data_IF_322323933995
#
_entry.id   IF_322323933995
#
_cell.length_a   1.000
_cell.length_b   1.000
_cell.length_c   1.000
_cell.angle_alpha   90.00
_cell.angle_beta   90.00
_cell.angle_gamma   90.00
#
_symmetry.space_group_name_H-M   'P 1'
#
loop_
_entity.id
_entity.type
_entity.pdbx_description
1 polymer ?
#
# COMPACT_ATOMS: atom_id res chain seq x y z
N UNK A 1 -16.92 -79.86 58.71
CA UNK A 1 -17.16 -80.88 57.45
C UNK A 1 -15.69 -81.26 56.94
N UNK A 2 -16.28 -82.85 57.28
CA UNK A 2 -14.88 -83.76 56.10
C UNK A 2 -14.69 -83.27 54.61
N UNK A 3 -13.50 -82.77 54.51
CA UNK A 3 -13.19 -81.81 52.95
C UNK A 3 -12.81 -83.60 52.16
N UNK A 4 -13.82 -83.32 51.13
CA UNK A 4 -13.49 -84.81 49.99
C UNK A 4 -12.14 -84.59 49.40
N UNK A 5 -11.32 -85.47 49.43
CA UNK A 5 -10.28 -84.55 48.17
C UNK A 5 -9.97 -86.31 47.29
N UNK A 6 -10.28 -85.28 46.33
CA UNK A 6 -10.10 -86.53 44.65
C UNK A 6 -9.21 -86.13 44.38
N UNK A 7 -8.49 -87.46 43.75
CA UNK A 7 -7.20 -87.37 43.40
C UNK A 7 -7.25 -87.53 41.78
N UNK A 8 -7.02 -86.75 41.03
CA UNK A 8 -6.69 -86.71 39.58
C UNK A 8 -7.97 -85.67 39.24
N UNK A 9 -8.60 -85.88 37.88
CA UNK A 9 -9.26 -84.64 36.94
C UNK A 9 -10.82 -85.62 38.01
N UNK A 10 -11.98 -84.11 37.97
CA UNK A 10 -13.36 -84.21 38.17
C UNK A 10 -14.00 -83.65 37.33
N UNK A 11 -14.86 -85.00 36.91
CA UNK A 11 -15.57 -84.67 35.71
C UNK A 11 -16.77 -84.42 36.47
N UNK A 12 -18.09 -82.97 36.77
CA UNK A 12 -19.25 -83.20 37.03
C UNK A 12 -20.06 -82.99 35.66
N UNK A 13 -21.11 -83.96 35.16
CA UNK A 13 -22.28 -83.58 33.85
C UNK A 13 -23.19 -82.55 34.71
N UNK A 14 -23.55 -81.89 35.39
CA UNK A 14 -24.02 -81.15 35.72
C UNK A 14 -23.60 -79.70 35.94
N UNK A 15 -24.47 -79.07 37.67
CA UNK A 15 -24.42 -77.58 37.83
C UNK A 15 -23.67 -77.90 38.99
N UNK A 16 -22.60 -77.52 38.82
CA UNK A 16 -21.90 -77.19 40.54
C UNK A 16 -22.19 -76.13 41.12
N UNK A 17 -22.43 -76.11 42.38
CA UNK A 17 -22.71 -74.78 42.79
C UNK A 17 -21.61 -74.91 44.14
N UNK A 18 -20.97 -73.86 44.31
CA UNK A 18 -20.01 -73.06 45.02
C UNK A 18 -20.68 -72.12 46.32
N UNK A 19 -20.97 -72.94 47.66
CA UNK A 19 -21.75 -72.22 48.50
C UNK A 19 -20.78 -71.00 48.95
N UNK A 20 -19.60 -71.12 48.99
CA UNK A 20 -18.20 -70.14 49.65
C UNK A 20 -17.42 -69.39 48.15
N UNK A 21 -16.67 -70.29 47.66
CA UNK A 21 -16.12 -70.07 46.64
C UNK A 21 -15.31 -71.13 46.64
N UNK A 22 -13.96 -70.91 45.10
CA UNK A 22 -13.07 -72.06 44.62
C UNK A 22 -11.93 -71.62 44.95
N UNK A 23 -11.18 -72.35 45.50
CA UNK A 23 -9.25 -71.65 46.36
C UNK A 23 -8.75 -72.39 45.19
N UNK A 24 -7.80 -72.03 44.61
CA UNK A 24 -6.47 -73.02 43.88
C UNK A 24 -5.56 -73.44 45.10
N UNK A 25 -5.08 -74.52 44.94
CA UNK A 25 -3.79 -75.20 46.20
C UNK A 25 -2.61 -74.47 46.05
N UNK A 26 -2.34 -73.55 45.20
CA UNK A 26 -1.34 -72.92 45.07
C UNK A 26 -1.71 -71.24 44.54
N UNK A 27 -1.05 -69.73 44.80
CA UNK A 27 -0.87 -68.62 44.21
C UNK A 27 -0.24 -69.17 42.23
N UNK A 28 -0.76 -68.67 41.74
CA UNK A 28 -0.63 -68.64 40.24
C UNK A 28 -0.69 -70.44 40.11
N UNK A 29 -1.11 -71.12 40.56
CA UNK A 29 -1.17 -72.10 40.66
C UNK A 29 -2.27 -73.19 39.56
N UNK A 30 -3.81 -73.11 40.12
CA UNK A 30 -4.55 -73.86 39.27
C UNK A 30 -5.43 -72.83 38.70
N UNK A 31 -5.81 -73.17 37.38
CA UNK A 31 -6.52 -72.14 36.35
C UNK A 31 -7.82 -72.09 36.36
N UNK A 32 -8.53 -71.42 35.82
CA UNK A 32 -10.12 -71.16 35.49
C UNK A 32 -10.47 -71.15 33.89
N UNK A 33 -10.63 -72.55 33.61
CA UNK A 33 -10.69 -73.02 32.23
C UNK A 33 -9.10 -73.23 31.59
N UNK A 34 -9.18 -73.35 30.22
CA UNK A 34 -7.78 -73.42 29.19
C UNK A 34 -7.84 -73.17 28.07
N UNK A 35 -7.30 -73.49 26.82
CA UNK A 35 -6.73 -72.90 25.42
C UNK A 35 -8.06 -73.83 24.75
N UNK A 36 -8.48 -74.56 25.17
CA UNK A 36 -9.48 -75.69 24.44
C UNK A 36 -10.98 -75.77 25.17
N UNK A 37 -11.13 -75.14 26.65
CA UNK A 37 -12.65 -75.51 27.10
C UNK A 37 -12.41 -73.90 27.82
N UNK A 38 -13.17 -73.46 27.25
CA UNK A 38 -13.29 -72.04 27.78
C UNK A 38 -14.97 -71.57 28.23
N UNK A 39 -14.67 -70.93 29.58
CA UNK A 39 -16.13 -70.62 30.43
C UNK A 39 -17.14 -69.67 28.98
N UNK A 40 -18.13 -69.82 29.01
CA UNK A 40 -19.12 -69.13 27.58
C UNK A 40 -19.26 -67.66 28.28
N UNK A 41 -19.08 -67.51 29.38
CA UNK A 41 -19.63 -65.75 29.94
C UNK A 41 -19.02 -65.88 31.50
N UNK A 42 -18.64 -64.81 32.12
CA UNK A 42 -18.55 -64.36 33.38
C UNK A 42 -19.23 -63.67 34.32
N UNK A 43 -20.43 -63.93 34.33
CA UNK A 43 -21.03 -63.08 35.42
C UNK A 43 -20.69 -62.80 36.61
N UNK A 44 -20.40 -61.69 37.07
CA UNK A 44 -20.14 -61.04 37.84
C UNK A 44 -21.42 -59.92 38.61
N UNK A 45 -21.42 -59.95 40.03
CA UNK A 45 -22.28 -59.12 40.74
C UNK A 45 -21.89 -57.43 40.99
N UNK A 46 -23.03 -56.49 40.70
CA UNK A 46 -22.42 -55.09 40.94
C UNK A 46 -21.20 -55.00 42.24
N UNK A 47 -20.06 -53.52 41.92
CA UNK A 47 -18.78 -53.73 42.36
C UNK A 47 -18.13 -54.50 42.33
N UNK A 48 -18.14 -55.81 41.73
CA UNK A 48 -17.30 -57.17 41.57
C UNK A 48 -15.82 -56.24 41.22
N UNK A 49 -14.94 -57.15 41.75
CA UNK A 49 -13.33 -56.69 41.10
C UNK A 49 -12.73 -57.92 40.41
N UNK A 50 -11.85 -57.95 39.30
CA UNK A 50 -10.89 -58.92 38.89
C UNK A 50 -9.89 -58.00 39.40
N UNK A 51 -9.16 -58.98 40.26
CA UNK A 51 -7.64 -58.79 41.21
C UNK A 51 -6.94 -58.99 39.96
N UNK A 52 -5.23 -58.92 39.50
CA UNK A 52 -4.75 -59.22 38.72
C UNK A 52 -3.29 -59.04 39.15
N UNK A 53 -2.33 -60.19 38.86
CA UNK A 53 -1.20 -60.16 39.69
C UNK A 53 -1.12 -60.98 41.04
N UNK A 54 0.10 -61.46 41.05
CA UNK A 54 -0.09 -61.98 42.68
C UNK A 54 0.40 -61.25 43.81
N UNK A 55 0.24 -59.81 43.35
CA UNK A 55 0.26 -58.77 44.51
C UNK A 55 -1.09 -58.31 44.50
N UNK A 56 -1.90 -58.60 43.13
CA UNK A 56 -3.24 -57.69 43.15
C UNK A 56 -3.00 -56.58 43.10
N UNK A 57 -1.94 -55.76 42.41
CA UNK A 57 -1.84 -54.71 42.22
C UNK A 57 -2.46 -54.01 40.75
N UNK A 58 -2.81 -54.99 40.06
CA UNK A 58 -3.93 -54.57 38.73
C UNK A 58 -5.29 -54.95 39.01
N UNK A 59 -6.21 -53.98 38.92
CA UNK A 59 -7.97 -54.18 39.01
C UNK A 59 -8.67 -53.89 37.99
N UNK A 60 -9.61 -54.50 37.76
CA UNK A 60 -10.57 -54.47 37.13
C UNK A 60 -11.78 -54.15 38.00
N UNK A 61 -12.46 -53.15 37.98
CA UNK A 61 -14.08 -53.00 39.01
C UNK A 61 -15.10 -52.93 37.75
N UNK A 62 -16.42 -53.33 38.15
CA UNK A 62 -17.48 -53.24 37.46
C UNK A 62 -17.97 -52.43 38.37
N UNK A 63 -18.36 -51.09 37.69
CA UNK A 63 -19.40 -50.05 38.75
C UNK A 63 -20.73 -50.28 37.86
N UNK A 64 -22.03 -49.94 38.46
CA UNK A 64 -23.26 -50.18 37.69
C UNK A 64 -23.74 -49.13 37.39
N UNK A 65 -23.25 -47.80 37.23
CA UNK A 65 -23.82 -46.74 36.84
C UNK A 65 -22.73 -45.77 35.71
N UNK A 66 -21.18 -46.26 36.05
CA UNK A 66 -20.41 -45.38 35.12
C UNK A 66 -19.56 -46.57 34.36
N UNK A 67 -19.44 -47.72 33.99
CA UNK A 67 -18.85 -48.93 33.78
C UNK A 67 -17.92 -49.89 34.11
N UNK A 68 -16.70 -49.68 33.36
CA UNK A 68 -15.48 -50.77 33.78
C UNK A 68 -14.32 -49.32 34.33
N UNK A 69 -13.59 -49.53 35.39
CA UNK A 69 -12.89 -48.94 36.57
C UNK A 69 -11.44 -49.55 35.96
N UNK A 70 -10.25 -49.62 35.49
CA UNK A 70 -8.84 -49.73 35.02
C UNK A 70 -7.76 -49.21 36.34
N UNK A 71 -7.36 -49.41 36.91
CA UNK A 71 -6.48 -49.40 38.29
C UNK A 71 -5.20 -49.79 38.60
N UNK A 72 -4.07 -49.42 38.62
CA UNK A 72 -2.71 -49.85 39.41
C UNK A 72 -3.29 -49.09 40.89
N UNK A 73 -2.54 -50.24 41.90
CA UNK A 73 -2.02 -49.95 43.13
C UNK A 73 -0.81 -49.09 43.43
N UNK A 74 0.07 -48.89 42.23
CA UNK A 74 1.09 -48.40 42.79
C UNK A 74 1.12 -46.92 42.98
N UNK A 75 1.45 -46.22 43.90
CA UNK A 75 1.20 -44.81 44.54
C UNK A 75 2.48 -43.80 45.15
N UNK A 76 3.49 -44.34 43.99
CA UNK A 76 4.68 -44.07 44.21
C UNK A 76 4.87 -42.86 42.86
N UNK A 77 5.29 -41.67 43.09
CA UNK A 77 5.19 -40.84 41.83
C UNK A 77 5.79 -41.37 40.15
N UNK A 78 5.20 -40.83 39.26
CA UNK A 78 5.72 -41.44 37.88
C UNK A 78 5.00 -42.76 37.92
N UNK A 79 4.21 -43.57 38.55
CA UNK A 79 3.61 -45.07 38.42
C UNK A 79 1.93 -44.54 37.56
N UNK A 80 1.55 -44.15 36.60
CA UNK A 80 -0.04 -44.29 35.71
C UNK A 80 -0.11 -45.54 35.52
N UNK A 81 -1.65 -45.84 35.53
CA UNK A 81 -1.92 -47.17 34.87
C UNK A 81 -1.68 -47.01 33.33
N UNK A 82 -1.45 -48.28 33.07
CA UNK A 82 -1.00 -48.44 31.63
C UNK A 82 -2.16 -49.20 30.65
N UNK A 83 -3.13 -48.47 30.02
CA UNK A 83 -3.64 -49.61 28.95
C UNK A 83 -2.91 -49.30 27.48
N UNK A 84 -2.06 -50.66 27.33
CA UNK A 84 -1.57 -50.91 25.91
C UNK A 84 -2.37 -51.63 25.27
N UNK A 85 -2.93 -50.68 23.90
CA UNK A 85 -3.23 -51.28 22.81
C UNK A 85 -2.23 -52.25 21.67
N UNK A 86 -2.03 -53.10 21.36
CA UNK A 86 -0.99 -53.37 20.98
C UNK A 86 -1.63 -54.70 19.79
N UNK A 87 -1.43 -53.90 18.33
CA UNK A 87 -1.74 -55.40 17.04
C UNK A 87 -0.91 -56.11 17.46
N UNK A 88 -1.49 -57.26 16.72
CA UNK A 88 -0.28 -58.40 16.32
C UNK A 88 0.11 -59.12 15.10
N UNK A 89 0.00 -57.64 14.62
CA UNK A 89 0.78 -57.64 13.02
C UNK A 89 2.29 -57.34 13.39
N UNK A 90 2.93 -58.20 12.74
CA UNK A 90 4.58 -58.61 12.46
C UNK A 90 5.25 -57.64 11.70
N UNK A 91 4.74 -57.50 10.66
CA UNK A 91 5.12 -56.10 9.39
C UNK A 91 4.13 -55.14 9.57
N UNK A 92 4.66 -53.95 9.93
CA UNK A 92 3.62 -52.56 10.16
C UNK A 92 4.22 -51.97 8.98
N UNK A 93 2.96 -51.78 8.09
CA UNK A 93 3.32 -50.74 6.42
C UNK A 93 2.33 -49.32 6.78
N UNK A 94 2.34 -49.08 5.79
CA UNK A 94 1.94 -47.45 6.15
C UNK A 94 0.35 -47.46 5.87
N UNK A 95 -0.77 -46.83 6.69
CA UNK A 95 -2.09 -47.13 6.82
C UNK A 95 -2.43 -48.49 7.88
N UNK A 96 -1.48 -48.92 8.30
CA UNK A 96 -1.76 -49.98 9.45
C UNK A 96 -2.23 -49.60 10.78
N UNK A 97 -3.07 -49.84 11.03
CA UNK A 97 -3.88 -49.53 12.14
C UNK A 97 -3.57 -50.58 13.40
N UNK A 98 -2.96 -49.62 14.57
CA UNK A 98 -1.92 -50.39 15.54
C UNK A 98 -3.44 -50.91 16.96
N UNK A 99 -4.24 -49.64 16.99
CA UNK A 99 -5.31 -49.44 18.13
C UNK A 99 -6.27 -48.48 17.52
N UNK A 100 -7.73 -49.07 17.93
CA UNK A 100 -8.61 -48.37 17.98
C UNK A 100 -9.60 -48.01 19.37
N UNK A 101 -10.02 -46.57 19.27
CA UNK A 101 -11.09 -46.85 19.97
C UNK A 101 -12.22 -46.09 19.87
N UNK A 102 -13.22 -47.27 20.04
CA UNK A 102 -14.50 -46.75 18.96
C UNK A 102 -15.45 -45.82 19.89
N UNK A 103 -16.49 -44.70 19.72
CA UNK A 103 -17.16 -44.13 20.59
C UNK A 103 -19.47 -44.46 19.65
N UNK A 104 -19.91 -45.04 20.64
CA UNK A 104 -20.76 -45.56 19.47
C UNK A 104 -22.19 -45.36 20.66
N UNK A 105 -23.04 -44.79 19.95
CA UNK A 105 -24.40 -44.57 20.32
C UNK A 105 -25.35 -46.37 20.52
N UNK A 106 -26.35 -46.16 21.55
CA UNK A 106 -27.10 -47.58 21.76
C UNK A 106 -27.37 -47.96 20.56
N UNK A 107 -28.04 -49.38 20.36
CA UNK A 107 -29.25 -50.20 19.74
C UNK A 107 -30.57 -49.00 19.77
N UNK A 108 -30.32 -48.00 19.48
CA UNK A 108 -31.65 -47.18 19.22
C UNK A 108 -31.98 -48.15 18.03
N UNK A 109 -33.54 -48.64 18.24
CA UNK A 109 -33.96 -49.62 16.87
C UNK A 109 -34.84 -48.90 16.11
N UNK A 110 -34.04 -47.40 15.35
CA UNK A 110 -34.51 -46.24 14.57
C UNK A 110 -33.45 -46.99 13.25
N UNK A 111 -32.68 -47.74 13.21
CA UNK A 111 -32.41 -48.69 12.11
C UNK A 111 -31.56 -48.24 10.65
N UNK A 112 -30.70 -46.86 11.26
CA UNK A 112 -30.09 -45.73 10.26
C UNK A 112 -28.81 -45.77 10.79
N UNK A 113 -28.35 -44.41 10.79
CA UNK A 113 -27.33 -43.65 11.24
C UNK A 113 -27.08 -44.11 12.25
N UNK A 114 -28.34 -43.96 13.80
CA UNK A 114 -28.06 -44.46 14.95
C UNK A 114 -27.50 -45.57 15.07
N UNK A 115 -26.70 -46.76 14.33
CA UNK A 115 -26.23 -48.38 15.25
C UNK A 115 -25.08 -47.62 14.55
N UNK A 116 -24.37 -46.64 13.99
CA UNK A 116 -22.41 -46.50 13.75
C UNK A 116 -21.94 -45.75 14.67
N UNK A 117 -20.95 -45.93 14.28
CA UNK A 117 -19.91 -45.67 15.43
C UNK A 117 -19.51 -43.98 14.94
N UNK A 118 -19.81 -43.41 16.00
CA UNK A 118 -20.45 -42.06 15.94
C UNK A 118 -19.01 -41.55 16.15
N UNK A 119 -17.61 -41.79 16.65
CA UNK A 119 -16.91 -40.91 17.12
C UNK A 119 -15.65 -42.00 16.97
N UNK A 120 -14.63 -42.00 16.90
CA UNK A 120 -13.18 -43.11 16.66
C UNK A 120 -11.80 -41.92 17.03
N UNK A 121 -11.35 -42.83 17.67
CA UNK A 121 -9.61 -42.29 17.96
C UNK A 121 -9.05 -43.43 17.38
N UNK A 122 -8.01 -43.61 16.49
CA UNK A 122 -7.19 -44.35 16.21
C UNK A 122 -5.64 -44.30 15.46
N UNK A 123 -4.91 -45.03 16.11
CA UNK A 123 -3.28 -44.90 15.90
C UNK A 123 -2.67 -45.59 14.92
N UNK A 124 -2.30 -44.88 13.44
CA UNK A 124 -2.32 -45.76 12.58
C UNK A 124 -0.70 -45.05 12.00
N UNK A 125 -0.28 -46.04 11.54
CA UNK A 125 1.49 -45.77 10.76
C UNK A 125 1.10 -45.16 9.73
N UNK A 126 1.92 -44.26 9.80
CA UNK A 126 2.42 -43.36 8.34
C UNK A 126 3.41 -43.74 7.30
N UNK A 127 3.82 -44.71 7.79
CA UNK A 127 4.87 -45.53 6.96
C UNK A 127 5.44 -47.29 7.56
N UNK A 128 6.40 -47.81 7.23
CA UNK A 128 6.81 -48.82 7.20
C UNK A 128 7.75 -48.53 8.55
N UNK A 129 7.42 -49.40 9.76
CA UNK A 129 8.38 -49.61 10.62
C UNK A 129 9.62 -50.67 10.64
N UNK A 130 10.63 -49.85 11.00
CA UNK A 130 12.11 -50.67 11.29
C UNK A 130 12.71 -50.32 12.50
N UNK A 131 14.17 -50.72 12.54
CA UNK A 131 14.75 -50.56 13.87
C UNK A 131 15.36 -48.68 14.03
N UNK A 132 14.27 -48.11 12.84
CA UNK A 132 14.57 -46.47 13.49
C UNK A 132 13.83 -45.54 13.25
N UNK A 133 12.48 -46.38 12.29
CA UNK A 133 11.49 -45.65 11.89
C UNK A 133 10.18 -46.16 12.71
N UNK A 134 9.51 -45.19 13.44
CA UNK A 134 7.90 -45.61 13.95
C UNK A 134 7.19 -44.52 13.47
N UNK A 135 6.84 -44.09 12.83
CA UNK A 135 6.24 -43.01 12.16
C UNK A 135 4.24 -43.50 12.80
N UNK A 136 3.53 -42.79 13.50
CA UNK A 136 2.40 -43.23 13.92
C UNK A 136 1.89 -41.15 13.92
N UNK A 137 0.21 -41.30 13.29
CA UNK A 137 -0.87 -40.46 13.61
C UNK A 137 -1.99 -40.63 14.34
N UNK A 138 -1.97 -39.96 15.22
CA UNK A 138 -3.32 -40.00 16.14
C UNK A 138 -4.51 -39.57 14.93
N UNK A 139 -5.58 -40.29 14.90
CA UNK A 139 -6.57 -39.90 14.30
C UNK A 139 -7.80 -39.97 15.36
N UNK A 140 -8.50 -38.14 14.56
CA UNK A 140 -10.09 -38.23 15.63
C UNK A 140 -11.17 -38.20 14.33
N UNK A 141 -11.60 -39.24 14.59
CA UNK A 141 -13.24 -39.22 13.71
C UNK A 141 -13.89 -38.81 13.88
N UNK A 142 -15.05 -38.24 13.17
CA UNK A 142 -16.52 -38.13 13.93
C UNK A 142 -17.54 -38.06 12.68
N UNK A 143 -18.91 -38.60 13.48
CA UNK A 143 -19.94 -38.82 12.45
C UNK A 143 -20.19 -37.13 11.72
N UNK A 144 -20.76 -37.36 10.55
CA UNK A 144 -22.27 -36.20 10.55
C UNK A 144 -22.81 -36.86 9.61
N UNK A 145 -24.30 -37.29 9.70
CA UNK A 145 -25.33 -37.74 9.18
C UNK A 145 -24.78 -39.44 8.02
N UNK A 146 -23.08 -39.68 8.99
CA UNK A 146 -22.48 -40.92 8.24
C UNK A 146 -21.78 -41.67 8.70
N UNK A 147 -21.04 -42.84 8.50
CA UNK A 147 -19.95 -43.48 9.85
C UNK A 147 -18.57 -42.10 9.80
N UNK A 148 -18.15 -42.11 10.87
CA UNK A 148 -17.24 -41.26 11.65
C UNK A 148 -15.84 -41.32 10.50
N UNK A 149 -15.73 -39.91 9.97
CA UNK A 149 -14.71 -39.21 9.09
C UNK A 149 -13.50 -38.97 9.72
N UNK A 150 -12.21 -39.07 9.29
CA UNK A 150 -11.45 -38.51 9.62
C UNK A 150 -11.84 -36.67 9.83
N UNK A 151 -11.01 -36.04 10.81
CA UNK A 151 -11.75 -34.22 11.16
C UNK A 151 -10.15 -33.85 11.26
N UNK A 152 -9.80 -34.47 12.06
CA UNK A 152 -8.54 -33.95 13.16
C UNK A 152 -7.14 -35.12 13.42
N UNK A 153 -5.97 -34.69 12.52
CA UNK A 153 -5.18 -35.60 12.69
C UNK A 153 -3.77 -35.05 13.22
N UNK A 154 -3.23 -36.13 13.97
CA UNK A 154 -1.73 -35.52 14.24
C UNK A 154 -0.64 -36.45 13.79
N UNK A 155 0.01 -35.70 13.06
CA UNK A 155 0.78 -36.45 12.18
C UNK A 155 2.35 -36.80 13.30
N UNK A 156 2.95 -37.96 13.00
CA UNK A 156 4.44 -37.95 13.67
C UNK A 156 5.34 -36.71 13.43
N UNK A 157 4.93 -35.78 12.75
CA UNK A 157 5.56 -34.52 12.21
C UNK A 157 5.58 -33.44 13.42
N UNK A 158 4.31 -33.64 14.37
CA UNK A 158 3.81 -33.18 15.35
C UNK A 158 2.41 -32.04 14.66
N UNK A 159 2.08 -31.86 13.93
CA UNK A 159 1.49 -31.02 13.21
C UNK A 159 -0.24 -31.48 13.22
N UNK A 160 -1.21 -30.71 13.29
CA UNK A 160 -2.26 -30.88 13.14
C UNK A 160 -2.98 -30.47 11.72
N UNK A 161 -3.67 -31.56 11.39
CA UNK A 161 -3.99 -31.60 9.75
C UNK A 161 -5.74 -31.57 10.35
N UNK A 162 -6.64 -30.15 9.76
CA UNK A 162 -8.09 -30.40 9.89
C UNK A 162 -8.55 -30.69 8.45
N UNK A 163 -9.23 -31.70 8.05
CA UNK A 163 -9.80 -32.21 7.09
C UNK A 163 -10.96 -31.24 6.24
N UNK A 164 -10.95 -29.81 7.11
CA UNK A 164 -12.44 -29.39 6.93
C UNK A 164 -12.42 -28.27 7.20
N UNK A 165 -11.34 -27.56 7.87
CA UNK A 165 -10.44 -26.34 8.13
C UNK A 165 -10.81 -26.38 9.91
N UNK A 166 -10.62 -25.32 10.37
CA UNK A 166 -10.34 -25.16 11.99
C UNK A 166 -11.18 -23.71 12.20
N UNK A 167 -12.05 -23.35 13.32
CA UNK A 167 -12.13 -22.66 13.48
C UNK A 167 -11.15 -22.04 15.64
N UNK A 168 -11.18 -21.33 15.20
CA UNK A 168 -10.41 -20.83 16.55
C UNK A 168 -11.30 -19.78 17.47
N UNK A 169 -11.49 -19.84 18.48
CA UNK A 169 -12.83 -19.42 19.38
C UNK A 169 -12.39 -17.57 19.55
N UNK A 170 -10.89 -17.32 19.83
CA UNK A 170 -10.53 -16.05 20.19
C UNK A 170 -9.01 -15.80 19.10
N UNK A 171 -8.40 -16.24 19.23
CA UNK A 171 -7.31 -15.93 18.80
C UNK A 171 -5.91 -17.52 18.51
N UNK A 172 -5.33 -17.06 17.57
CA UNK A 172 -4.18 -18.18 17.48
C UNK A 172 -2.90 -17.34 18.02
N UNK A 173 -2.54 -17.82 19.49
CA UNK A 173 -1.59 -17.23 19.95
C UNK A 173 -0.32 -18.51 20.47
N UNK A 174 -0.01 -18.74 19.67
CA UNK A 174 1.64 -18.95 19.74
C UNK A 174 2.42 -17.49 19.71
N UNK A 175 3.54 -17.66 20.49
CA UNK A 175 4.77 -16.97 20.49
C UNK A 175 5.00 -16.48 18.90
N UNK A 176 5.16 -17.99 18.14
CA UNK A 176 4.99 -17.38 16.67
C UNK A 176 4.19 -18.46 16.08
N UNK A 177 2.78 -17.82 15.64
CA UNK A 177 1.86 -18.15 14.86
C UNK A 177 2.46 -18.38 13.22
N UNK A 178 3.23 -19.14 13.00
CA UNK A 178 3.90 -19.14 11.32
C UNK A 178 2.84 -19.81 10.14
N UNK A 179 2.26 -19.24 9.04
CA UNK A 179 1.51 -19.91 8.49
C UNK A 179 3.28 -19.38 7.05
N UNK A 180 3.39 -21.44 7.12
CA UNK A 180 4.63 -21.07 6.31
C UNK A 180 3.84 -21.20 4.27
N UNK A 181 2.34 -20.96 4.52
CA UNK A 181 2.49 -20.50 2.69
C UNK A 181 1.10 -19.36 3.06
N UNK A 182 0.85 -19.19 1.95
CA UNK A 182 -0.69 -17.91 1.81
C UNK A 182 -1.12 -18.00 3.22
N UNK A 183 -1.43 -16.91 3.73
CA UNK A 183 -2.55 -16.54 4.73
C UNK A 183 -3.73 -16.10 3.61
N UNK A 184 -4.58 -16.93 2.96
CA UNK A 184 -5.89 -16.80 2.41
C UNK A 184 -7.31 -16.00 3.43
N UNK A 185 -7.67 -14.77 4.11
CA UNK A 185 -8.41 -14.51 4.50
C UNK A 185 -10.13 -13.94 3.94
N UNK A 186 -10.94 -14.90 3.58
CA UNK A 186 -12.14 -14.89 3.27
C UNK A 186 -13.09 -13.61 4.11
N UNK A 187 -12.94 -13.43 5.07
CA UNK A 187 -13.29 -12.94 5.67
C UNK A 187 -13.01 -10.92 5.76
N UNK A 188 -13.41 -10.26 6.45
CA UNK A 188 -13.23 -8.49 5.98
C UNK A 188 -12.06 -7.87 6.50
N UNK A 189 -11.66 -8.37 7.30
CA UNK A 189 -10.53 -7.44 8.18
C UNK A 189 -9.43 -8.17 9.01
N UNK A 190 -8.08 -7.61 8.54
CA UNK A 190 -7.12 -7.83 9.10
C UNK A 190 -6.62 -7.29 10.04
N UNK A 191 -6.87 -6.77 11.39
CA UNK A 191 -6.25 -6.16 12.65
C UNK A 191 -4.92 -6.68 13.26
N UNK A 192 -4.44 -5.69 13.45
CA UNK A 192 -2.88 -5.77 13.99
C UNK A 192 -3.33 -5.09 15.37
N UNK A 193 -2.42 -5.43 16.53
CA UNK A 193 -2.82 -5.45 18.05
C UNK A 193 -2.50 -4.13 18.25
N UNK A 194 -2.29 -3.44 19.79
CA UNK A 194 -1.93 -2.23 20.06
C UNK A 194 -0.47 -2.45 20.67
N UNK A 195 0.23 -2.94 19.96
CA UNK A 195 2.03 -3.10 19.61
C UNK A 195 2.71 -2.69 18.46
N UNK A 196 3.56 -2.27 18.38
CA UNK A 196 4.29 -1.93 17.32
C UNK A 196 3.76 -3.58 16.22
N UNK A 197 3.45 -3.18 15.11
CA UNK A 197 3.26 -3.92 13.76
C UNK A 197 3.68 -3.61 12.50
N UNK A 198 4.07 -4.73 11.54
CA UNK A 198 4.48 -4.36 10.01
C UNK A 198 4.53 -5.45 9.66
N UNK A 199 4.36 -5.19 7.95
CA UNK A 199 4.36 -5.86 7.27
C UNK A 199 5.70 -5.50 6.22
N UNK A 200 6.23 -6.84 5.92
CA UNK A 200 7.46 -6.56 5.36
C UNK A 200 7.74 -7.85 4.75
N UNK A 201 8.43 -7.45 3.64
CA UNK A 201 9.11 -9.14 2.50
C UNK A 201 10.76 -8.75 2.51
N UNK A 202 11.70 -9.48 3.18
CA UNK A 202 12.55 -9.78 3.06
C UNK A 202 13.16 -10.25 1.70
N UNK A 203 13.41 -9.05 0.96
CA UNK A 203 13.79 -9.48 -0.64
C UNK A 203 15.14 -10.49 -0.54
N UNK A 204 15.39 -11.25 -1.23
CA UNK A 204 16.18 -11.85 -1.39
C UNK A 204 17.19 -12.53 -2.99
N UNK A 205 16.06 -12.00 -3.96
CA UNK A 205 16.22 -12.61 -5.22
C UNK A 205 15.51 -10.98 -6.16
N UNK A 206 15.73 -11.06 -7.28
CA UNK A 206 15.37 -10.28 -8.75
C UNK A 206 14.26 -10.54 -8.48
N UNK A 207 13.17 -9.45 -8.39
CA UNK A 207 11.55 -9.31 -8.45
C UNK A 207 10.58 -9.91 -7.63
N UNK A 208 11.61 -9.87 -6.03
CA UNK A 208 10.79 -10.12 -4.55
C UNK A 208 10.21 -9.10 -4.82
N UNK A 209 8.53 -8.64 -5.15
CA UNK A 209 7.71 -7.26 -4.42
C UNK A 209 6.42 -7.40 -3.67
N UNK A 210 6.60 -6.75 -2.51
CA UNK A 210 5.53 -6.49 -2.03
C UNK A 210 4.53 -5.73 -2.47
N UNK A 211 3.40 -6.31 -3.02
CA UNK A 211 2.30 -5.67 -3.57
C UNK A 211 0.88 -5.29 -2.81
N UNK A 212 0.81 -4.26 -2.99
CA UNK A 212 -0.87 -4.04 -1.85
C UNK A 212 -1.65 -3.40 -3.24
N UNK A 213 -2.70 -3.92 -3.64
CA UNK A 213 -3.36 -4.00 -4.36
C UNK A 213 -4.65 -4.04 -3.99
N UNK A 214 -5.80 -3.15 -4.63
CA UNK A 214 -7.11 -3.19 -4.74
C UNK A 214 -7.53 -3.69 -6.45
N UNK A 215 -8.03 -4.89 -6.69
CA UNK A 215 -8.46 -5.11 -7.95
C UNK A 215 -9.69 -5.48 -8.58
N UNK A 216 -10.04 -4.95 -9.61
CA UNK A 216 -11.80 -4.98 -10.09
C UNK A 216 -11.96 -3.26 -10.41
N UNK A 217 -12.81 -3.14 -11.74
CA UNK A 217 -13.37 -1.84 -12.11
C UNK A 217 -14.22 -1.33 -11.02
N UNK A 218 -14.81 -1.41 -9.28
CA UNK A 218 -15.40 -1.27 -8.75
C UNK A 218 -15.25 0.13 -8.13
N UNK A 219 -16.44 0.89 -7.25
CA UNK A 219 -15.61 1.81 -6.76
C UNK A 219 -15.25 1.06 -4.97
N UNK A 220 -13.75 1.27 -5.35
CA UNK A 220 -13.50 0.49 -4.48
C UNK A 220 -12.00 1.31 -3.77
N UNK A 221 -11.12 1.45 -2.99
CA UNK A 221 -10.21 2.22 -3.00
C UNK A 221 -8.89 1.86 -1.68
N UNK A 222 -7.61 2.47 -2.09
CA UNK A 222 -6.65 2.04 -1.52
C UNK A 222 -6.44 2.89 -0.06
N UNK A 223 -7.02 2.61 1.05
CA UNK A 223 -6.65 3.81 2.01
C UNK A 223 -5.51 3.80 2.96
N UNK A 224 -4.53 4.56 3.24
CA UNK A 224 -3.43 4.54 4.16
C UNK A 224 -3.80 6.24 4.96
N UNK A 225 -3.86 6.18 6.23
CA UNK A 225 -4.20 7.06 6.93
C UNK A 225 -3.44 6.88 8.10
N UNK A 226 -3.01 7.30 9.14
CA UNK A 226 -2.27 7.77 10.48
C UNK A 226 -2.77 8.81 11.11
N UNK A 227 -2.80 8.58 12.55
CA UNK A 227 -3.49 9.84 13.66
C UNK A 227 -1.89 10.04 14.33
N UNK A 228 -0.82 9.58 13.61
CA UNK A 228 0.35 10.12 14.07
C UNK A 228 0.48 11.62 14.39
N UNK A 229 1.11 12.20 15.16
CA UNK A 229 1.70 13.57 15.56
C UNK A 229 2.73 13.78 15.45
N UNK A 230 3.77 12.99 14.80
CA UNK A 230 5.22 13.10 14.18
C UNK A 230 5.02 14.02 13.37
N UNK A 231 6.42 14.66 12.40
CA UNK A 231 6.28 15.00 11.35
C UNK A 231 6.59 13.78 9.82
N UNK A 232 6.23 12.40 10.67
CA UNK A 232 6.76 11.50 9.45
C UNK A 232 5.73 10.44 9.62
N UNK A 233 4.17 10.54 9.76
CA UNK A 233 2.91 9.58 10.17
C UNK A 233 2.69 8.78 9.43
N UNK A 234 3.16 9.77 7.55
CA UNK A 234 2.92 8.66 6.68
C UNK A 234 4.60 8.99 5.72
N UNK A 235 4.75 7.99 5.61
CA UNK A 235 6.11 8.36 4.79
C UNK A 235 6.02 7.38 3.77
N UNK A 236 6.96 7.98 2.51
CA UNK A 236 7.40 7.02 1.52
C UNK A 236 8.41 7.23 1.36
N UNK A 237 9.71 6.30 0.83
CA UNK A 237 10.91 6.65 0.80
C UNK A 237 11.28 5.21 -0.22
N UNK A 238 11.76 5.31 -1.64
CA UNK A 238 13.03 5.07 -1.74
C UNK A 238 14.32 5.35 -1.85
N UNK A 239 15.60 4.72 -1.38
CA UNK A 239 16.43 4.94 -1.20
C UNK A 239 17.48 4.61 -2.48
N UNK A 240 17.35 3.66 -3.29
CA UNK A 240 18.25 3.14 -4.48
C UNK A 240 17.32 3.81 -5.59
N UNK A 241 15.92 3.49 -5.99
CA UNK A 241 15.00 3.75 -7.06
C UNK A 241 14.17 4.77 -6.98
N UNK A 242 13.01 5.11 -7.88
CA UNK A 242 12.49 6.02 -7.42
C UNK A 242 10.46 5.97 -6.94
N UNK A 243 9.93 6.65 -7.05
CA UNK A 243 8.58 6.59 -6.60
C UNK A 243 7.92 7.22 -8.04
N UNK A 244 7.30 6.12 -8.31
CA UNK A 244 6.13 6.94 -9.24
C UNK A 244 4.87 6.90 -9.00
N UNK A 245 4.38 7.68 -8.92
CA UNK A 245 2.74 8.41 -9.07
C UNK A 245 2.25 8.61 -9.96
N UNK A 246 1.16 7.74 -10.07
CA UNK A 246 0.36 8.28 -11.59
C UNK A 246 -0.83 8.15 -11.64
N UNK A 247 -1.73 9.06 -12.02
CA UNK A 247 -3.33 8.86 -12.16
C UNK A 247 -3.56 8.97 -13.47
N UNK A 248 -3.94 7.66 -14.31
CA UNK A 248 -4.33 7.58 -15.83
C UNK A 248 -6.04 7.83 -16.35
N UNK A 249 -6.14 7.55 -15.43
CA UNK A 249 -7.64 7.75 -15.56
C UNK A 249 -7.98 9.81 -16.69
N UNK A 250 -9.39 9.89 -16.87
CA UNK A 250 -9.24 11.10 -17.66
C UNK A 250 -10.84 11.54 -17.65
N UNK A 251 -11.20 11.38 -16.89
CA UNK A 251 -12.55 11.79 -16.39
C UNK A 251 -12.38 13.02 -15.12
N UNK A 252 -13.08 14.14 -14.98
CA UNK A 252 -13.12 15.35 -14.54
C UNK A 252 -12.81 14.74 -13.27
N UNK A 253 -11.92 15.09 -12.24
CA UNK A 253 -11.53 14.92 -10.92
C UNK A 253 -10.80 13.80 -10.55
N UNK A 254 -10.43 13.23 -11.60
CA UNK A 254 -9.37 11.77 -11.69
C UNK A 254 -7.92 12.41 -11.44
N UNK A 255 -7.95 13.16 -10.43
CA UNK A 255 -6.64 13.97 -10.13
C UNK A 255 -5.60 13.74 -9.28
N UNK A 256 -4.42 13.69 -9.09
CA UNK A 256 -3.17 13.66 -7.95
C UNK A 256 -3.43 15.52 -7.22
N UNK A 257 -4.41 14.94 -5.95
CA UNK A 257 -4.32 15.70 -4.93
C UNK A 257 -3.06 16.13 -3.76
N UNK A 258 -2.73 17.50 -4.00
CA UNK A 258 -1.48 17.75 -2.80
C UNK A 258 -2.16 18.85 -1.91
N UNK A 259 -2.30 18.54 -1.03
CA UNK A 259 -3.09 19.57 -0.29
C UNK A 259 -2.17 19.93 1.35
N UNK A 260 -1.43 21.00 1.44
CA UNK A 260 -1.04 20.83 3.08
C UNK A 260 -2.20 22.29 3.92
N UNK A 261 -2.94 21.99 4.53
CA UNK A 261 -3.96 22.75 5.47
C UNK A 261 -2.58 23.35 6.81
N UNK A 262 -2.30 24.39 6.53
CA UNK A 262 -1.60 25.27 7.65
C UNK A 262 -0.30 24.73 7.64
N UNK A 263 0.60 23.97 6.83
CA UNK A 263 1.42 23.64 6.51
C UNK A 263 2.17 24.19 5.17
N UNK A 264 3.41 24.01 5.25
CA UNK A 264 4.19 24.26 3.46
C UNK A 264 3.89 22.88 2.43
N UNK A 265 4.31 23.28 1.31
CA UNK A 265 3.90 22.13 0.44
C UNK A 265 6.10 22.21 -0.24
N UNK A 266 6.61 21.53 0.26
CA UNK A 266 8.45 21.51 -0.16
C UNK A 266 8.50 20.35 -1.79
N UNK A 267 8.86 21.24 -2.97
CA UNK A 267 9.04 19.83 -3.63
C UNK A 267 10.76 20.66 -4.12
N UNK A 268 11.73 19.80 -3.62
CA UNK A 268 13.14 19.97 -4.33
C UNK A 268 13.78 18.70 -5.11
N UNK A 269 14.51 18.89 -6.04
CA UNK A 269 15.21 18.31 -6.56
C UNK A 269 16.69 18.32 -6.45
N UNK A 270 17.13 17.37 -5.81
CA UNK A 270 18.95 17.48 -5.91
C UNK A 270 19.63 17.22 -7.31
N UNK A 271 18.88 16.48 -8.24
CA UNK A 271 19.74 16.06 -9.63
C UNK A 271 20.22 16.80 -10.48
N UNK A 272 21.58 16.80 -10.70
CA UNK A 272 22.51 17.98 -11.31
C UNK A 272 22.12 17.51 -12.83
N UNK A 273 20.81 17.61 -13.27
CA UNK A 273 20.67 17.37 -14.80
C UNK A 273 19.48 18.34 -15.15
N UNK A 274 19.36 18.81 -16.48
CA UNK A 274 18.63 19.10 -16.91
C UNK A 274 17.39 19.11 -16.69
N UNK A 275 16.33 19.75 -16.38
CA UNK A 275 14.66 19.54 -15.86
C UNK A 275 14.59 18.53 -14.27
N UNK A 276 15.60 18.63 -13.75
CA UNK A 276 15.41 18.23 -12.20
C UNK A 276 14.34 18.31 -11.67
N UNK A 277 13.49 19.36 -12.04
CA UNK A 277 12.40 19.79 -11.93
C UNK A 277 11.72 20.18 -12.84
N UNK A 278 10.69 19.43 -13.66
CA UNK A 278 9.71 19.10 -14.44
C UNK A 278 8.39 19.17 -14.40
N UNK A 279 7.75 20.68 -14.37
CA UNK A 279 6.15 20.89 -14.53
C UNK A 279 5.52 21.56 -16.02
N UNK A 280 4.73 20.36 -16.40
CA UNK A 280 3.88 20.68 -18.25
C UNK A 280 3.17 19.84 -17.64
N UNK A 281 2.28 20.84 -18.50
CA UNK A 281 0.63 20.53 -19.42
C UNK A 281 1.01 19.98 -20.64
N UNK A 282 0.35 18.85 -20.83
CA UNK A 282 0.74 18.54 -22.68
C UNK A 282 -0.53 17.38 -23.23
N UNK A 283 -1.48 17.20 -22.69
CA UNK A 283 -3.30 17.35 -22.58
C UNK A 283 -3.72 17.90 -23.73
N UNK A 284 -3.16 18.74 -24.38
CA UNK A 284 -4.08 19.25 -25.36
C UNK A 284 -4.39 20.71 -25.65
N UNK A 285 -5.24 21.87 -26.49
CA UNK A 285 -4.94 22.98 -26.74
C UNK A 285 -5.72 24.00 -25.66
N UNK A 286 -6.46 23.00 -24.64
CA UNK A 286 -7.11 24.25 -23.65
C UNK A 286 -6.21 23.99 -22.20
N UNK A 287 -5.34 23.40 -22.14
CA UNK A 287 -4.26 22.97 -21.16
C UNK A 287 -3.88 24.30 -20.71
N UNK A 288 -3.42 24.55 -19.00
CA UNK A 288 -2.65 25.35 -18.58
C UNK A 288 -2.12 24.89 -17.36
N UNK A 289 -0.70 25.53 -16.88
CA UNK A 289 -0.40 25.72 -15.20
C UNK A 289 -0.74 26.98 -15.05
N UNK A 290 -1.37 26.96 -13.66
CA UNK A 290 -1.65 28.11 -12.92
C UNK A 290 -0.66 28.19 -11.74
N UNK A 291 0.14 29.31 -11.30
CA UNK A 291 0.82 29.47 -10.53
C UNK A 291 0.14 30.75 -9.83
N UNK A 292 -0.23 30.74 -8.60
CA UNK A 292 -1.45 31.60 -8.04
C UNK A 292 -1.09 31.92 -6.70
N UNK A 293 -1.03 33.02 -6.33
CA UNK A 293 -0.88 33.25 -4.62
C UNK A 293 -2.07 34.16 -4.37
N UNK A 294 -3.19 33.39 -3.78
CA UNK A 294 -4.52 34.60 -3.66
C UNK A 294 -4.85 35.96 -2.84
N UNK A 295 -3.99 35.29 -1.22
CA UNK A 295 -3.88 36.22 0.05
C UNK A 295 -2.51 36.99 -0.19
N UNK A 296 -1.37 36.55 -0.92
CA UNK A 296 -0.21 37.17 -0.85
C UNK A 296 0.15 38.59 -1.25
N UNK A 297 0.42 39.47 0.10
CA UNK A 297 0.60 40.85 -0.50
C UNK A 297 1.89 41.89 -0.30
N UNK A 298 2.76 40.39 -0.07
CA UNK A 298 4.25 40.81 -0.23
C UNK A 298 4.59 41.37 -1.59
N UNK A 299 5.71 41.82 -1.71
CA UNK A 299 6.02 42.14 -3.14
C UNK A 299 6.82 41.27 -4.39
N UNK A 300 6.78 39.48 -3.48
CA UNK A 300 7.30 38.35 -3.77
C UNK A 300 6.39 37.29 -3.62
N UNK A 301 4.93 37.87 -3.86
CA UNK A 301 3.73 37.20 -3.71
C UNK A 301 4.03 35.39 -4.13
N UNK A 302 4.59 35.70 -5.44
CA UNK A 302 4.89 35.07 -6.25
C UNK A 302 6.41 34.93 -6.49
N UNK A 303 7.31 33.98 -6.56
CA UNK A 303 9.16 34.31 -6.90
C UNK A 303 9.31 33.41 -7.85
N UNK A 304 9.96 33.94 -8.84
CA UNK A 304 11.10 33.20 -9.83
C UNK A 304 12.39 33.95 -9.67
N UNK A 305 13.28 33.12 -9.19
CA UNK A 305 14.66 33.64 -9.28
C UNK A 305 15.35 32.44 -9.64
N UNK A 306 16.72 32.85 -9.94
CA UNK A 306 17.78 32.04 -10.19
C UNK A 306 19.45 32.92 -9.97
N UNK A 307 19.60 31.92 -9.07
CA UNK A 307 21.17 32.75 -8.26
C UNK A 307 21.90 32.62 -9.47
N UNK A 308 22.69 32.20 -10.04
CA UNK A 308 23.71 31.85 -11.20
C UNK A 308 23.26 32.13 -12.80
N UNK A 309 22.07 31.52 -13.07
CA UNK A 309 21.13 31.86 -14.51
C UNK A 309 20.35 32.67 -14.61
N UNK A 310 19.59 33.00 -15.66
CA UNK A 310 18.75 34.24 -15.88
C UNK A 310 17.07 33.34 -15.74
N UNK A 311 15.63 34.12 -15.73
CA UNK A 311 14.89 33.52 -15.84
C UNK A 311 14.19 33.56 -16.99
N UNK A 312 13.69 32.44 -18.08
CA UNK A 312 13.61 32.65 -19.37
C UNK A 312 11.96 32.72 -19.26
N UNK A 313 11.01 33.41 -19.85
CA UNK A 313 9.86 33.89 -20.33
C UNK A 313 9.56 33.94 -21.28
N UNK A 314 9.17 33.15 -22.43
CA UNK A 314 9.06 33.28 -23.58
C UNK A 314 7.49 32.56 -24.12
N UNK A 315 7.06 33.12 -25.15
CA UNK A 315 5.43 32.94 -25.74
C UNK A 315 5.79 33.40 -27.22
N UNK A 316 5.21 32.55 -27.84
CA UNK A 316 5.16 31.92 -29.26
C UNK A 316 4.21 33.29 -29.79
N UNK A 317 3.16 34.18 -28.79
CA UNK A 317 2.60 35.43 -29.49
C UNK A 317 2.44 36.28 -28.44
N UNK A 318 2.60 37.47 -28.43
CA UNK A 318 3.37 38.54 -28.11
C UNK A 318 2.06 39.13 -26.63
N UNK A 319 1.73 37.83 -26.13
CA UNK A 319 0.27 38.40 -25.31
C UNK A 319 0.89 38.19 -23.68
N UNK A 320 2.18 38.68 -23.74
CA UNK A 320 2.88 38.80 -22.37
C UNK A 320 2.54 39.53 -21.16
N UNK A 321 1.36 40.48 -21.96
CA UNK A 321 1.32 41.78 -20.87
C UNK A 321 -0.25 42.19 -21.17
N UNK A 322 -1.19 41.40 -20.84
CA UNK A 322 -2.94 41.73 -20.64
C UNK A 322 -3.50 42.02 -19.70
N UNK A 323 -2.71 42.00 -18.20
CA UNK A 323 -2.34 42.39 -16.54
C UNK A 323 -2.69 43.53 -16.87
N UNK A 324 -4.12 44.54 -17.25
CA UNK A 324 -4.40 45.61 -16.74
C UNK A 324 -3.70 46.37 -15.54
N UNK A 325 -2.99 46.87 -16.36
CA UNK A 325 -1.79 47.96 -14.77
C UNK A 325 -0.58 47.57 -14.46
N UNK A 326 0.08 46.41 -14.44
CA UNK A 326 1.38 46.00 -14.09
C UNK A 326 2.31 46.51 -15.80
N UNK A 327 3.00 47.48 -15.14
CA UNK A 327 4.11 47.65 -15.86
C UNK A 327 5.40 46.62 -16.09
N UNK A 328 5.94 46.02 -16.83
CA UNK A 328 7.19 45.07 -16.57
C UNK A 328 8.39 45.91 -15.69
N UNK A 329 8.40 46.19 -14.71
CA UNK A 329 9.31 47.00 -14.09
C UNK A 329 10.75 46.18 -14.36
N UNK A 330 11.49 46.59 -15.48
CA UNK A 330 12.52 45.96 -15.66
C UNK A 330 13.71 46.36 -14.62
N UNK A 331 13.71 46.77 -13.41
CA UNK A 331 14.51 47.57 -11.99
C UNK A 331 15.73 48.57 -12.96
N UNK A 332 15.25 49.26 -13.86
CA UNK A 332 15.84 50.41 -14.47
C UNK A 332 17.03 49.13 -15.31
N UNK A 333 17.46 48.17 -15.37
CA UNK A 333 18.35 47.76 -16.58
C UNK A 333 17.99 48.41 -18.28
N UNK A 334 18.70 48.07 -18.99
CA UNK A 334 18.29 48.64 -19.93
C UNK A 334 17.91 47.43 -20.64
N UNK A 335 16.95 47.70 -21.54
CA UNK A 335 16.63 46.57 -22.79
C UNK A 335 17.28 46.50 -23.67
N UNK A 336 18.61 45.46 -23.77
CA UNK A 336 19.58 44.55 -24.97
C UNK A 336 18.95 44.82 -26.10
N UNK A 337 19.37 45.27 -26.67
CA UNK A 337 18.73 44.58 -28.29
C UNK A 337 17.65 45.60 -28.63
N UNK A 338 17.12 46.50 -28.11
CA UNK A 338 16.28 47.34 -27.89
C UNK A 338 16.69 48.73 -28.85
N UNK A 339 16.50 48.73 -30.25
CA UNK A 339 16.83 49.87 -30.54
C UNK A 339 15.78 51.07 -30.76
N UNK A 340 16.13 52.45 -30.87
CA UNK A 340 15.15 53.23 -30.98
C UNK A 340 14.26 52.93 -32.42
N UNK A 341 12.72 53.14 -32.34
CA UNK A 341 12.15 52.61 -33.72
C UNK A 341 12.48 54.12 -34.49
N UNK A 342 12.93 53.70 -35.65
CA UNK A 342 13.56 54.23 -36.45
C UNK A 342 12.73 54.83 -37.41
N UNK A 343 12.37 55.76 -38.27
CA UNK A 343 11.60 56.74 -39.17
C UNK A 343 12.61 57.09 -40.32
N UNK A 344 12.77 56.43 -41.96
CA UNK A 344 13.86 57.23 -42.65
C UNK A 344 13.02 57.50 -43.46
N UNK A 345 12.66 59.07 -44.30
CA UNK A 345 12.23 59.62 -45.51
C UNK A 345 13.56 60.81 -46.05
N UNK A 346 12.95 60.97 -47.33
CA UNK A 346 14.07 61.93 -48.15
C UNK A 346 12.90 63.16 -48.50
N UNK A 347 11.86 62.68 -48.05
CA UNK A 347 10.82 64.26 -48.77
C UNK A 347 9.50 64.60 -47.79
N UNK A 348 9.36 65.58 -47.67
CA UNK A 348 8.46 66.06 -47.40
C UNK A 348 7.56 65.80 -46.71
N UNK A 349 6.96 65.51 -45.11
CA UNK A 349 6.46 64.50 -44.01
C UNK A 349 5.60 65.12 -43.28
N UNK A 350 4.56 64.45 -42.83
CA UNK A 350 3.42 64.83 -41.80
C UNK A 350 3.39 63.95 -40.59
N UNK A 351 3.62 64.25 -39.49
CA UNK A 351 3.83 63.54 -38.58
C UNK A 351 2.46 62.81 -38.56
N UNK A 352 2.40 61.87 -38.16
CA UNK A 352 1.38 60.99 -37.03
C UNK A 352 1.96 60.41 -35.73
N UNK A 353 1.00 59.60 -34.98
CA UNK A 353 0.79 59.20 -34.09
C UNK A 353 2.08 58.23 -33.57
N UNK A 354 2.07 57.50 -35.33
CA UNK A 354 3.04 56.30 -35.04
C UNK A 354 4.59 57.11 -34.88
N UNK A 355 4.87 57.61 -35.29
CA UNK A 355 6.35 58.75 -34.88
C UNK A 355 6.59 58.94 -33.59
N UNK A 356 5.76 58.75 -32.86
CA UNK A 356 6.18 58.97 -30.90
C UNK A 356 7.20 58.10 -30.42
N UNK A 357 8.05 58.94 -29.70
CA UNK A 357 9.02 58.14 -29.38
C UNK A 357 10.11 57.45 -30.31
N UNK A 358 9.88 57.85 -31.82
CA UNK A 358 11.24 57.21 -32.71
C UNK A 358 12.06 58.31 -33.12
N UNK A 359 13.09 57.82 -33.71
CA UNK A 359 14.31 58.96 -34.20
C UNK A 359 14.16 58.84 -35.56
N UNK A 360 13.15 60.14 -36.36
CA UNK A 360 13.05 60.04 -37.82
C UNK A 360 14.51 60.41 -38.28
N UNK A 361 15.14 59.78 -39.10
CA UNK A 361 15.87 60.14 -39.91
C UNK A 361 15.57 60.41 -41.36
N UNK A 362 16.18 62.02 -41.49
CA UNK A 362 16.02 62.72 -42.74
C UNK A 362 17.20 62.59 -43.67
N UNK A 363 16.99 62.00 -44.95
CA UNK A 363 18.14 61.55 -45.80
C UNK A 363 18.17 62.44 -47.21
N UNK A 364 17.56 63.67 -47.13
CA UNK A 364 17.33 64.31 -48.65
C UNK A 364 18.69 64.72 -48.60
N UNK A 365 18.88 65.11 -49.84
CA UNK A 365 20.16 66.61 -50.30
C UNK A 365 19.42 67.87 -50.42
N UNK A 366 18.14 67.84 -50.45
CA UNK A 366 17.74 69.33 -50.49
C UNK A 366 16.53 69.72 -49.37
N UNK A 367 16.21 70.46 -49.05
CA UNK A 367 15.13 70.95 -48.12
C UNK A 367 14.10 70.68 -48.08
N UNK A 368 13.46 69.87 -46.70
CA UNK A 368 12.26 69.27 -46.92
C UNK A 368 11.43 69.49 -45.94
N UNK A 369 10.02 69.60 -45.77
CA UNK A 369 8.90 70.21 -44.60
C UNK A 369 8.86 68.82 -43.93
N UNK A 370 8.77 69.03 -42.31
CA UNK A 370 8.40 68.13 -41.71
C UNK A 370 7.38 68.94 -41.09
N UNK A 371 5.84 68.75 -41.13
CA UNK A 371 4.85 68.99 -41.02
C UNK A 371 4.33 68.58 -39.56
N UNK A 372 3.44 69.32 -38.52
CA UNK A 372 3.41 68.91 -37.23
C UNK A 372 1.63 69.15 -37.22
N UNK A 373 0.97 68.04 -37.62
CA UNK A 373 -0.04 68.44 -37.53
C UNK A 373 -1.22 68.51 -35.92
N UNK A 374 -2.22 68.69 -35.90
CA UNK A 374 -3.04 68.97 -34.43
C UNK A 374 -3.38 67.60 -34.74
N UNK A 375 -3.45 67.04 -33.37
CA UNK A 375 -4.18 65.86 -32.79
C UNK A 375 -3.24 65.17 -32.46
N UNK A 376 -1.84 65.29 -32.44
CA UNK A 376 -0.99 64.52 -31.27
C UNK A 376 -1.06 64.33 -30.18
N UNK A 377 -0.65 63.53 -28.89
CA UNK A 377 -1.05 63.33 -28.18
C UNK A 377 0.03 64.52 -26.98
N UNK A 378 -0.15 64.68 -25.78
CA UNK A 378 0.73 65.76 -25.03
C UNK A 378 1.62 64.37 -24.41
N UNK A 379 2.88 64.50 -24.58
CA UNK A 379 4.21 63.59 -23.95
C UNK A 379 4.79 62.93 -25.06
N UNK A 380 3.76 63.12 -26.38
CA UNK A 380 4.08 63.00 -28.04
C UNK A 380 5.87 63.42 -27.85
N UNK A 381 6.94 62.80 -28.47
CA UNK A 381 8.73 63.10 -28.75
C UNK A 381 8.71 62.62 -29.54
N UNK A 382 9.58 63.13 -30.49
CA UNK A 382 10.84 62.16 -31.41
C UNK A 382 12.18 63.05 -31.53
N UNK A 383 12.89 62.17 -32.02
CA UNK A 383 14.33 63.24 -32.38
C UNK A 383 14.31 63.28 -33.83
N UNK A 384 14.74 63.86 -34.41
CA UNK A 384 14.94 64.48 -35.88
C UNK A 384 16.23 64.78 -35.93
N UNK A 385 17.22 63.90 -36.93
CA UNK A 385 18.50 63.49 -37.91
C UNK A 385 18.37 64.30 -39.17
N UNK A 386 19.18 65.43 -39.27
CA UNK A 386 19.36 65.03 -40.75
C UNK A 386 20.37 64.87 -41.09
N UNK A 387 21.07 63.43 -42.18
CA UNK A 387 21.70 62.75 -42.70
C UNK A 387 22.01 63.20 -43.79
N UNK A 388 21.55 63.87 -44.96
CA UNK A 388 21.43 64.24 -46.36
C UNK A 388 21.99 66.26 -45.94
N UNK A 389 22.49 66.54 -47.33
CA UNK A 389 23.01 67.67 -47.61
C UNK A 389 21.92 68.70 -46.99
N UNK A 390 20.37 68.91 -47.09
CA UNK A 390 19.61 69.61 -46.87
C UNK A 390 19.17 70.22 -45.84
N UNK A 391 18.14 70.96 -45.36
CA UNK A 391 17.56 71.01 -43.85
C UNK A 391 16.06 70.68 -43.91
N UNK A 392 15.85 69.96 -42.39
CA UNK A 392 14.16 69.25 -42.54
C UNK A 392 13.73 70.43 -41.69
N UNK A 393 12.82 71.44 -42.30
CA UNK A 393 12.18 72.70 -41.67
C UNK A 393 10.87 71.99 -41.05
N UNK A 394 10.54 72.53 -39.74
CA UNK A 394 9.43 72.30 -38.52
C UNK A 394 8.24 73.07 -39.41
N UNK A 395 6.96 72.74 -39.91
CA UNK A 395 5.91 73.75 -39.93
C UNK A 395 4.77 72.92 -39.35
N UNK A 396 4.38 74.12 -38.59
CA UNK A 396 3.29 73.63 -37.88
C UNK A 396 1.69 73.48 -38.82
N UNK A 397 1.43 72.72 -38.96
CA UNK A 397 -0.77 72.92 -39.75
C UNK A 397 -1.29 72.74 -38.28
N UNK A 398 -2.01 74.13 -37.78
CA UNK A 398 -2.74 74.51 -37.05
C UNK A 398 -2.22 73.96 -35.32
N UNK A 399 -1.17 73.81 -35.34
CA UNK A 399 -0.29 73.86 -34.45
C UNK A 399 1.07 74.80 -34.29
N UNK A 400 1.32 75.26 -32.67
CA UNK A 400 2.41 76.46 -32.56
C UNK A 400 3.81 75.64 -32.06
N UNK A 401 5.12 75.70 -33.08
CA UNK A 401 6.50 74.99 -32.18
C UNK A 401 6.99 76.21 -32.17
N UNK A 402 7.46 76.28 -30.89
CA UNK A 402 8.36 77.26 -29.89
C UNK A 402 9.51 76.65 -29.70
N UNK A 403 10.11 77.66 -30.34
CA UNK A 403 11.87 77.46 -30.33
C UNK A 403 12.49 78.38 -29.59
N UNK A 404 13.50 78.54 -28.75
CA UNK A 404 14.18 79.64 -27.84
C UNK A 404 14.79 80.72 -29.13
N UNK A 405 15.65 80.04 -29.92
CA UNK A 405 16.58 80.72 -30.58
C UNK A 405 15.46 81.07 -31.77
N UNK A 406 14.33 80.70 -32.25
CA UNK A 406 13.45 81.00 -33.45
C UNK A 406 14.08 79.85 -34.22
N UNK A 407 14.72 78.70 -34.23
CA UNK A 407 14.96 77.97 -35.52
C UNK A 407 13.77 76.96 -35.68
N UNK A 408 13.80 77.38 -37.11
CA UNK A 408 12.92 76.79 -37.60
C UNK A 408 13.12 75.52 -38.99
N UNK A 409 14.00 75.09 -38.46
CA UNK A 409 15.18 74.06 -39.32
C UNK A 409 16.11 73.72 -38.89
N UNK A 410 16.37 72.09 -39.30
CA UNK A 410 17.79 71.85 -38.83
C UNK A 410 19.34 72.51 -39.86
N UNK A 411 20.32 72.53 -38.47
CA UNK A 411 21.16 73.27 -39.18
C UNK A 411 22.34 73.11 -40.53
N UNK A 412 21.83 71.80 -40.70
CA UNK A 412 22.49 71.19 -42.04
C UNK A 412 22.93 69.96 -41.84
N UNK A 413 23.78 69.12 -42.56
CA UNK A 413 23.88 67.84 -42.32
C UNK A 413 24.65 67.28 -41.00
N UNK A 414 23.88 66.59 -40.28
CA UNK A 414 24.07 65.81 -39.14
C UNK A 414 23.54 66.72 -38.22
N UNK A 415 22.92 67.52 -38.23
CA UNK A 415 22.04 68.31 -37.45
C UNK A 415 21.04 67.48 -36.40
N UNK A 416 21.01 67.30 -35.32
CA UNK A 416 19.80 67.04 -34.52
C UNK A 416 18.98 68.23 -33.93
N UNK A 417 17.50 67.82 -34.15
CA UNK A 417 16.65 68.14 -33.28
C UNK A 417 15.35 67.97 -32.52
N UNK A 418 14.61 68.20 -31.27
CA UNK A 418 13.95 67.05 -30.40
C UNK A 418 12.65 68.06 -30.80
N UNK A 419 11.84 67.29 -31.00
CA UNK A 419 10.69 68.14 -31.34
C UNK A 419 9.77 67.28 -29.78
N UNK A 420 8.65 68.05 -29.00
CA UNK A 420 8.45 67.71 -28.25
C UNK A 420 6.64 68.43 -27.82
N UNK A 421 5.65 67.62 -27.47
CA UNK A 421 4.15 68.61 -27.07
C UNK A 421 4.47 68.23 -25.65
N UNK A 422 3.91 69.66 -25.32
CA UNK A 422 4.11 69.32 -23.68
C UNK A 422 2.63 70.35 -23.26
N UNK A 423 1.51 70.53 -24.16
CA UNK A 423 0.28 71.03 -24.18
C UNK A 423 -0.67 70.72 -25.31
N UNK A 424 -1.74 70.44 -25.66
CA UNK A 424 -2.74 69.97 -26.92
C UNK A 424 -1.81 71.26 -27.96
N UNK A 425 -1.85 70.38 -29.39
CA UNK A 425 -1.08 71.30 -30.21
C UNK A 425 -0.13 72.19 -30.12
N UNK A 426 0.50 72.40 -28.79
CA UNK A 426 1.79 72.93 -28.97
C UNK A 426 3.42 72.17 -28.20
N UNK A 427 4.10 72.53 -29.47
CA UNK A 427 4.86 71.67 -29.40
C UNK A 427 6.42 72.58 -29.12
N UNK A 428 7.67 72.10 -28.27
CA UNK A 428 8.71 72.86 -28.27
C UNK A 428 9.42 72.16 -29.30
N UNK A 429 10.24 72.72 -30.08
CA UNK A 429 11.33 72.03 -30.95
C UNK A 429 12.93 72.74 -29.76
N UNK A 430 13.58 71.93 -29.86
CA UNK A 430 15.41 72.18 -29.78
C UNK A 430 16.18 71.24 -30.35
N UNK A 431 17.81 71.95 -30.41
CA UNK A 431 18.55 71.30 -30.77
C UNK A 431 19.47 71.84 -32.21
N UNK A 432 20.05 71.51 -32.90
CA UNK A 432 21.24 72.09 -33.43
C UNK A 432 20.10 72.87 -34.80
N UNK A 433 19.77 73.84 -35.08
CA UNK A 433 18.51 74.54 -35.73
C UNK A 433 19.11 75.58 -36.12
N UNK A 434 18.63 75.98 -37.49
CA UNK A 434 19.56 77.01 -38.01
C UNK A 434 17.71 78.02 -37.89
N UNK A 435 17.83 79.64 -38.00
CA UNK A 435 16.66 80.32 -38.49
C UNK A 435 16.20 80.66 -39.94
N UNK A 436 15.37 80.59 -40.29
CA UNK A 436 14.76 80.69 -41.38
C UNK A 436 15.64 81.73 -42.56
#
# INVERSE_FOLDING_TARGET
>A
ATTTTTSGALTAAGVVTANTGIIPDAADGAYLGSASAEFSDLFLADGSVINLGNDQDVKITHDPDDGLFLKSAATADGNPFLLTLQTGETAIEGSDVLGVINFQAPDEADGSNSILVGAVIEAVAEGTFDAQEIHTKLVFKTASDAAAAERLSIGSSGWATFSSGATFGSSITSTSGTFSGDLTVNGNDINFDAEASRITLPANGSADDLTIAVTGAQNSSLVLKSAGTGADAVQLTASAGGIDISASGAAAGEDIDIVATGSSVNVTSTENAANAIYVRANGGTSETIKIHADQGTGASSIGLVSDAGGVTISAASSGQTDGSGGVVDFNGSEIENYKASIYTDANAHTLTSSENGKVLIFTSGSNVVLTVPAGLAVGFNCLIVQTGNGRVTLTGSSTNIYNRNSHVMTAGQYAIMTLISYDTNKFISSGDGATS
#
